data_IF_110077005830
#
_entry.id   IF_110077005830
#
_cell.length_a   1.000
_cell.length_b   1.000
_cell.length_c   1.000
_cell.angle_alpha   90.00
_cell.angle_beta   90.00
_cell.angle_gamma   90.00
#
_symmetry.space_group_name_H-M   'P 1'
#
loop_
_entity.id
_entity.type
_entity.pdbx_description
1 polymer ?
#
# COMPACT_ATOMS: atom_id res chain seq x y z
N UNK A 1 19.56 -7.76 -26.76
CA UNK A 1 20.45 -7.84 -26.09
C UNK A 1 20.61 -8.65 -25.09
N UNK A 2 20.71 -9.45 -24.61
CA UNK A 2 20.62 -10.45 -23.55
C UNK A 2 21.80 -10.02 -22.55
N UNK A 3 21.33 -8.97 -21.81
CA UNK A 3 22.23 -9.27 -20.41
C UNK A 3 22.18 -10.30 -19.69
N UNK A 4 22.44 -11.25 -19.47
CA UNK A 4 23.14 -11.85 -19.15
C UNK A 4 23.51 -11.72 -17.27
N UNK A 5 22.59 -11.13 -16.34
CA UNK A 5 23.02 -10.68 -15.02
C UNK A 5 23.27 -11.85 -14.64
N UNK A 6 24.01 -12.82 -14.01
CA UNK A 6 24.19 -13.78 -13.45
C UNK A 6 24.21 -13.20 -12.02
N UNK A 7 23.05 -13.21 -11.43
CA UNK A 7 23.16 -12.29 -10.04
C UNK A 7 23.20 -14.18 -8.84
N UNK A 8 24.21 -14.37 -8.75
CA UNK A 8 24.50 -15.46 -8.04
C UNK A 8 23.43 -15.31 -6.99
N UNK A 9 22.57 -16.11 -6.63
CA UNK A 9 20.83 -15.90 -5.71
C UNK A 9 21.40 -17.06 -4.54
N UNK A 10 21.45 -17.08 -3.16
CA UNK A 10 21.30 -18.08 -2.44
C UNK A 10 20.36 -18.98 -2.57
N UNK A 11 20.55 -20.05 -1.56
CA UNK A 11 19.48 -21.26 -1.96
C UNK A 11 18.37 -20.94 -0.91
N UNK A 12 18.70 -19.78 -0.42
CA UNK A 12 16.85 -19.00 0.63
C UNK A 12 16.34 -18.21 -0.49
N UNK A 13 17.09 -17.21 -1.23
CA UNK A 13 16.46 -16.56 -2.65
C UNK A 13 16.10 -17.43 -3.07
N UNK A 14 16.42 -18.39 -4.13
CA UNK A 14 16.17 -18.88 -4.80
C UNK A 14 15.02 -19.61 -4.50
N UNK A 15 14.77 -20.20 -3.09
CA UNK A 15 13.69 -21.11 -2.57
C UNK A 15 12.31 -20.16 -2.20
N UNK A 16 12.79 -18.55 -2.39
CA UNK A 16 11.55 -17.71 -2.21
C UNK A 16 11.09 -17.16 -3.92
N UNK A 17 11.95 -17.49 -4.72
CA UNK A 17 11.29 -16.71 -6.08
C UNK A 17 10.55 -18.65 -6.39
N UNK A 18 10.76 -19.15 -6.31
CA UNK A 18 10.65 -20.55 -6.93
C UNK A 18 9.54 -20.03 -6.54
N UNK A 19 8.82 -20.25 -4.63
CA UNK A 19 7.60 -20.67 -4.04
C UNK A 19 6.27 -19.42 -4.94
N UNK A 20 7.29 -18.09 -4.93
CA UNK A 20 6.73 -16.91 -5.39
C UNK A 20 6.38 -17.46 -6.53
N UNK A 21 6.80 -17.99 -7.41
CA UNK A 21 6.27 -18.55 -8.78
C UNK A 21 5.32 -19.19 -8.95
N UNK A 22 5.22 -20.30 -8.31
CA UNK A 22 4.47 -21.14 -7.85
C UNK A 22 2.94 -20.62 -7.72
N UNK A 23 3.10 -19.73 -6.55
CA UNK A 23 2.00 -18.62 -6.36
C UNK A 23 1.52 -18.31 -7.47
N UNK A 24 2.42 -17.37 -8.43
CA UNK A 24 1.80 -16.42 -9.28
C UNK A 24 1.61 -17.27 -10.35
N UNK A 25 1.72 -18.54 -10.98
CA UNK A 25 1.43 -19.63 -11.75
C UNK A 25 0.00 -20.01 -11.34
N UNK A 26 -0.58 -20.62 -10.30
CA UNK A 26 -1.66 -21.21 -9.57
C UNK A 26 -2.52 -19.82 -9.75
N UNK A 27 -2.52 -18.71 -9.09
CA UNK A 27 -3.14 -18.26 -8.78
C UNK A 27 -3.42 -16.49 -9.24
N UNK A 28 -2.44 -16.25 -10.30
CA UNK A 28 -2.82 -15.11 -11.05
C UNK A 28 -2.95 -15.01 -12.30
N UNK A 29 -1.68 -15.55 -12.59
CA UNK A 29 -0.68 -15.59 -14.32
C UNK A 29 -2.52 -15.85 -15.13
N UNK A 30 -2.93 -16.96 -14.93
CA UNK A 30 -4.24 -17.21 -15.83
C UNK A 30 -5.48 -16.51 -15.97
N UNK A 31 -5.56 -15.20 -14.45
CA UNK A 31 -6.42 -14.35 -14.35
C UNK A 31 -6.20 -13.18 -14.53
N UNK A 32 -4.61 -12.81 -14.61
CA UNK A 32 -4.31 -10.95 -15.10
C UNK A 32 -5.40 -10.81 -16.05
N UNK A 33 -5.41 -11.27 -17.50
CA UNK A 33 -5.84 -10.34 -18.69
C UNK A 33 -7.48 -10.36 -18.10
N UNK A 34 -7.79 -11.43 -17.78
CA UNK A 34 -9.08 -11.06 -17.14
C UNK A 34 -9.65 -10.20 -16.18
N UNK A 35 -9.39 -10.10 -15.69
CA UNK A 35 -8.99 -8.70 -14.03
C UNK A 35 -8.44 -7.62 -14.56
N UNK A 36 -7.76 -7.25 -15.63
CA UNK A 36 -7.85 -6.11 -16.45
C UNK A 36 -8.64 -5.27 -17.00
N UNK A 37 -9.36 -6.46 -17.58
CA UNK A 37 -10.27 -6.59 -18.85
C UNK A 37 -11.83 -6.24 -18.14
N UNK A 38 -11.57 -6.56 -17.21
CA UNK A 38 -12.57 -6.47 -16.14
C UNK A 38 -12.83 -5.39 -15.12
N UNK A 39 -11.82 -4.82 -14.68
CA UNK A 39 -11.05 -4.13 -13.85
C UNK A 39 -11.92 -4.34 -12.30
N UNK A 40 -11.41 -5.95 -12.68
CA UNK A 40 -12.01 -6.75 -11.10
C UNK A 40 -10.57 -6.88 -10.14
N UNK A 41 -10.74 -6.24 -9.45
CA UNK A 41 -9.49 -6.33 -8.28
C UNK A 41 -9.29 -7.28 -7.22
N UNK A 42 -8.30 -8.73 -7.37
CA UNK A 42 -8.46 -9.35 -6.79
C UNK A 42 -7.86 -9.75 -5.07
N UNK A 43 -9.09 -9.25 -4.36
CA UNK A 43 -8.87 -9.38 -2.82
C UNK A 43 -8.74 -10.63 -1.87
N UNK A 44 -9.20 -12.11 -2.78
CA UNK A 44 -9.19 -13.16 -2.31
C UNK A 44 -7.44 -13.28 -2.42
N UNK A 45 -6.96 -13.06 -3.82
CA UNK A 45 -5.69 -13.37 -4.20
C UNK A 45 -4.61 -12.51 -3.16
N UNK A 46 -5.10 -11.39 -2.93
CA UNK A 46 -4.13 -10.72 -1.69
C UNK A 46 -4.07 -11.55 -0.68
N UNK A 47 -5.23 -11.97 0.31
CA UNK A 47 -5.34 -12.49 1.29
C UNK A 47 -4.67 -14.12 1.45
N UNK A 48 -4.70 -14.96 0.36
CA UNK A 48 -4.04 -15.73 0.13
C UNK A 48 -2.24 -15.47 0.30
N UNK A 49 -1.90 -14.42 -0.19
CA UNK A 49 -0.45 -14.10 -0.73
C UNK A 49 -0.07 -13.81 1.03
N UNK A 50 -0.54 -13.87 1.28
CA UNK A 50 -0.38 -13.68 3.20
C UNK A 50 -0.12 -14.51 3.91
N UNK A 51 -0.66 -15.82 3.16
CA UNK A 51 -0.63 -17.18 3.93
C UNK A 51 1.24 -17.49 4.15
N UNK A 52 1.46 -16.56 2.55
CA UNK A 52 3.10 -16.86 2.13
C UNK A 52 3.97 -15.79 2.46
N UNK A 53 3.35 -15.17 3.69
CA UNK A 53 4.33 -13.89 4.31
C UNK A 53 4.02 -12.36 2.94
N UNK A 54 3.85 -12.47 1.70
CA UNK A 54 3.77 -11.77 0.94
C UNK A 54 3.21 -10.35 1.13
N UNK A 55 2.26 -10.21 2.55
CA UNK A 55 1.68 -9.41 3.03
C UNK A 55 3.31 -8.54 4.02
N UNK A 56 4.12 -8.70 4.02
CA UNK A 56 4.97 -7.76 5.22
C UNK A 56 6.37 -8.33 4.83
N UNK A 57 7.06 -8.51 3.69
CA UNK A 57 7.83 -9.12 3.05
C UNK A 57 9.49 -8.44 3.46
N UNK A 58 9.40 -7.32 4.42
CA UNK A 58 10.35 -6.39 4.75
C UNK A 58 9.71 -5.25 5.60
N UNK A 59 8.68 -6.25 6.21
CA UNK A 59 8.07 -5.99 7.81
C UNK A 59 9.08 -6.76 8.62
N UNK A 60 8.94 -6.38 9.77
CA UNK A 60 9.89 -6.65 11.31
C UNK A 60 9.20 -8.21 12.00
N UNK A 61 10.02 -9.46 11.77
CA UNK A 61 9.42 -10.67 12.31
C UNK A 61 8.59 -9.99 13.40
N UNK A 62 9.21 -9.24 14.67
CA UNK A 62 8.65 -9.15 16.19
C UNK A 62 7.31 -8.09 15.82
N UNK A 63 6.98 -7.29 14.27
CA UNK A 63 5.84 -6.88 14.04
C UNK A 63 4.96 -7.97 13.00
N UNK A 64 4.95 -9.47 12.87
CA UNK A 64 4.57 -10.27 12.06
C UNK A 64 4.48 -10.01 10.81
N UNK A 65 5.91 -9.37 10.14
CA UNK A 65 6.30 -9.53 8.69
C UNK A 65 7.51 -11.11 8.74
N UNK A 66 7.79 -11.19 7.89
CA UNK A 66 9.08 -12.28 7.48
C UNK A 66 10.55 -11.42 7.99
N UNK A 67 10.54 -10.40 7.83
CA UNK A 67 11.73 -9.67 8.24
C UNK A 67 13.18 -9.86 7.07
N UNK A 68 12.50 -9.81 5.71
CA UNK A 68 13.32 -10.02 4.33
C UNK A 68 14.25 -8.88 3.72
N UNK A 69 14.81 -8.45 3.32
CA UNK A 69 15.74 -7.87 2.99
C UNK A 69 15.37 -7.14 1.77
N UNK A 70 15.41 -5.75 1.25
CA UNK A 70 15.06 -5.18 -0.53
C UNK A 70 14.99 -5.63 -1.23
N UNK A 71 16.16 -6.60 -1.39
CA UNK A 71 16.79 -7.13 -2.58
C UNK A 71 15.60 -8.83 -2.49
N UNK A 72 15.69 -8.98 -1.66
CA UNK A 72 14.81 -9.98 -1.78
C UNK A 72 13.16 -9.88 -2.04
N UNK A 73 12.81 -8.88 -1.86
CA UNK A 73 11.22 -8.34 -2.09
C UNK A 73 11.06 -7.72 -3.18
N UNK A 74 12.82 -7.61 -3.71
CA UNK A 74 12.77 -6.82 -5.25
C UNK A 74 12.91 -8.39 -6.54
N UNK A 75 13.34 -9.39 -6.01
CA UNK A 75 12.98 -10.98 -6.58
C UNK A 75 11.89 -11.14 -6.64
N UNK A 76 10.91 -11.33 -5.33
CA UNK A 76 9.77 -11.55 -5.33
C UNK A 76 9.07 -10.69 -6.56
N UNK A 77 8.46 -9.51 -6.37
CA UNK A 77 7.96 -8.50 -6.90
C UNK A 77 8.14 -8.72 -8.52
N UNK A 78 9.53 -9.07 -9.33
CA UNK A 78 10.01 -9.30 -10.48
C UNK A 78 8.96 -11.07 -10.71
N UNK A 79 8.53 -11.87 -9.82
CA UNK A 79 7.91 -12.93 -9.93
C UNK A 79 6.38 -12.78 -9.92
N UNK A 80 6.37 -11.94 -9.28
CA UNK A 80 4.53 -11.46 -9.47
C UNK A 80 4.34 -10.60 -10.48
N UNK A 81 5.19 -9.63 -11.06
CA UNK A 81 5.10 -9.17 -12.31
C UNK A 81 5.41 -9.80 -12.99
N UNK A 82 5.70 -10.71 -13.43
CA UNK A 82 5.86 -11.17 -14.75
C UNK A 82 4.10 -12.02 -14.69
N UNK A 83 3.89 -12.11 -14.24
CA UNK A 83 2.46 -12.95 -13.87
C UNK A 83 1.35 -11.72 -13.86
N UNK A 84 1.35 -10.45 -13.36
CA UNK A 84 0.87 -9.56 -13.29
C UNK A 84 1.24 -8.66 -12.39
N UNK A 85 1.67 -7.28 -13.51
CA UNK A 85 2.34 -6.11 -12.71
C UNK A 85 1.75 -5.15 -11.96
N UNK A 86 0.14 -5.35 -12.05
CA UNK A 86 -0.70 -4.86 -11.44
C UNK A 86 -0.99 -5.25 -9.98
N UNK A 87 -0.61 -6.40 -9.90
CA UNK A 87 -1.02 -6.90 -8.90
C UNK A 87 0.51 -6.47 -7.86
N UNK A 88 1.28 -6.88 -8.71
CA UNK A 88 2.94 -6.95 -7.79
C UNK A 88 2.77 -5.65 -7.37
N UNK A 89 2.31 -4.55 -8.31
CA UNK A 89 2.17 -2.72 -7.68
C UNK A 89 2.02 -2.68 -7.02
N UNK A 90 0.33 -3.35 -6.51
CA UNK A 90 -0.65 -2.97 -5.43
C UNK A 90 -0.10 -3.62 -4.17
N UNK A 91 0.54 -4.78 -4.43
CA UNK A 91 0.70 -5.59 -2.82
C UNK A 91 2.42 -4.94 -2.69
N UNK A 92 3.35 -3.72 -3.64
CA UNK A 92 4.45 -3.27 -2.91
C UNK A 92 4.02 -2.07 -2.29
N UNK A 93 3.25 -1.80 -2.76
CA UNK A 93 2.26 -0.68 -2.04
C UNK A 93 1.51 -0.56 -0.44
N UNK A 94 1.07 -1.83 -0.21
CA UNK A 94 0.63 -2.33 0.90
C UNK A 94 1.90 -3.28 1.76
N UNK A 95 2.78 -3.62 1.24
CA UNK A 95 3.87 -3.83 2.07
C UNK A 95 5.11 -2.14 2.21
N UNK A 96 4.65 -1.38 1.86
CA UNK A 96 5.58 0.04 1.86
C UNK A 96 4.72 0.37 3.23
N UNK A 97 3.38 0.57 3.01
CA UNK A 97 2.68 1.01 4.55
C UNK A 97 2.78 0.21 5.54
N UNK A 98 2.99 -1.31 5.27
CA UNK A 98 2.95 -1.97 6.60
C UNK A 98 4.79 -1.80 7.38
N UNK A 99 5.72 -1.56 6.24
CA UNK A 99 6.98 -1.01 6.87
C UNK A 99 6.82 0.47 7.51
N UNK A 100 6.27 1.29 6.89
CA UNK A 100 5.73 2.49 7.64
C UNK A 100 5.83 2.26 9.33
N UNK A 101 4.12 1.50 8.95
CA UNK A 101 3.85 1.30 10.41
C UNK A 101 5.10 0.85 11.58
N UNK A 102 5.23 -0.59 10.69
CA UNK A 102 6.53 -1.30 11.79
C UNK A 102 7.79 -0.46 12.37
N UNK A 103 7.94 0.66 11.13
CA UNK A 103 8.87 1.64 11.55
C UNK A 103 8.95 2.34 12.24
N UNK A 104 8.06 3.22 11.98
CA UNK A 104 7.54 4.44 12.73
C UNK A 104 6.56 4.51 13.84
N UNK A 105 5.67 3.39 13.62
CA UNK A 105 4.40 3.49 14.59
C UNK A 105 4.53 3.49 15.99
N UNK A 106 4.02 4.18 17.30
CA UNK A 106 4.12 3.72 18.32
C UNK A 106 3.20 1.95 18.38
N UNK A 107 3.32 1.79 19.64
CA UNK A 107 2.89 0.76 20.22
C UNK A 107 1.76 0.28 19.95
N UNK A 108 0.87 1.28 19.91
CA UNK A 108 -0.93 1.40 20.59
C UNK A 108 -1.61 1.05 18.84
N UNK A 109 -0.88 1.53 17.82
CA UNK A 109 -1.15 1.81 16.35
C UNK A 109 -0.42 0.41 15.66
N UNK A 110 0.97 -0.34 16.10
CA UNK A 110 1.00 -1.29 15.46
C UNK A 110 0.24 -2.63 16.43
N UNK A 111 -0.34 -2.69 18.14
CA UNK A 111 -1.06 -3.52 18.01
C UNK A 111 -2.46 -3.29 17.91
N UNK A 112 -3.12 -2.11 17.13
CA UNK A 112 -4.20 -2.10 16.71
C UNK A 112 -4.03 -2.59 15.47
N UNK A 113 -2.90 -2.82 14.34
CA UNK A 113 -3.45 -2.66 12.86
C UNK A 113 -2.53 -3.80 12.38
N UNK A 114 -0.98 -4.14 12.89
CA UNK A 114 -0.01 -4.90 12.40
C UNK A 114 -0.83 -6.41 11.89
N UNK A 115 -1.24 -7.02 12.71
CA UNK A 115 -2.02 -7.95 12.61
C UNK A 115 -2.38 -8.16 11.00
N UNK A 116 -3.37 -7.33 11.41
CA UNK A 116 -4.35 -7.15 10.40
C UNK A 116 -4.17 -6.97 8.90
N UNK A 117 -2.97 -6.19 8.87
CA UNK A 117 -2.91 -5.47 7.71
C UNK A 117 -1.12 -6.46 7.27
N UNK A 118 -0.83 -7.76 8.00
CA UNK A 118 0.40 -8.75 7.78
C UNK A 118 -0.75 -10.21 7.06
N UNK A 119 -1.93 -9.89 7.80
CA UNK A 119 -2.92 -11.13 6.96
C UNK A 119 -3.72 -10.93 6.46
N UNK A 120 -3.41 -9.60 5.35
CA UNK A 120 -4.12 -9.13 4.45
C UNK A 120 -6.13 -9.21 5.07
N UNK A 121 -6.11 -9.16 6.63
CA UNK A 121 -7.73 -8.55 6.81
C UNK A 121 -7.83 -7.49 6.50
N UNK A 122 -6.75 -6.32 6.51
CA UNK A 122 -7.04 -4.93 6.48
C UNK A 122 -6.12 -4.63 5.09
N UNK A 123 -6.62 -4.35 3.85
CA UNK A 123 -5.90 -4.18 2.63
C UNK A 123 -5.58 -2.39 2.68
N UNK A 124 -3.99 -2.13 2.37
CA UNK A 124 -3.78 -0.04 2.73
C UNK A 124 -2.93 0.29 1.31
N UNK A 125 -3.43 1.69 1.53
CA UNK A 125 -3.03 2.41 0.69
C UNK A 125 -2.83 3.61 1.30
N UNK A 126 -1.89 4.08 -0.11
CA UNK A 126 -0.94 5.10 0.28
C UNK A 126 -1.19 6.40 -0.32
N UNK A 127 -1.36 7.46 0.20
CA UNK A 127 -2.04 8.64 -0.40
C UNK A 127 -0.96 9.82 -0.23
N UNK A 128 0.16 9.85 -0.86
CA UNK A 128 0.43 11.33 -1.11
C UNK A 128 0.30 12.50 -2.28
N UNK A 129 0.09 11.84 -3.13
CA UNK A 129 -0.21 12.82 -4.36
C UNK A 129 -1.38 13.67 -4.19
N UNK A 130 -1.17 14.39 -4.78
CA UNK A 130 -2.80 15.74 -4.76
C UNK A 130 -2.44 16.02 -5.84
N UNK A 131 -3.64 17.02 -6.05
CA UNK A 131 -4.04 17.62 -7.42
C UNK A 131 -3.04 18.48 -8.00
N UNK A 132 -2.78 19.29 -7.34
CA UNK A 132 -1.66 20.21 -7.55
C UNK A 132 -0.15 20.38 -6.72
N UNK A 133 0.16 18.55 -6.44
CA UNK A 133 1.48 18.28 -5.65
C UNK A 133 1.60 16.67 -6.30
N UNK A 134 2.66 16.52 -7.17
CA UNK A 134 3.41 15.54 -7.68
C UNK A 134 4.33 15.31 -7.24
N UNK A 135 5.45 16.11 -8.05
CA UNK A 135 7.09 15.69 -8.00
C UNK A 135 7.37 16.77 -6.70
N UNK A 136 7.07 17.88 -6.56
CA UNK A 136 7.10 18.86 -5.29
C UNK A 136 5.80 18.23 -4.15
N UNK A 137 6.36 17.13 -3.51
CA UNK A 137 5.45 16.43 -2.50
C UNK A 137 5.30 17.58 -1.53
N UNK A 138 6.37 18.10 -0.84
CA UNK A 138 6.22 18.70 0.11
C UNK A 138 5.31 20.24 0.01
N UNK A 139 5.10 20.67 -1.47
CA UNK A 139 4.02 21.13 -1.84
C UNK A 139 2.19 21.17 -1.35
N UNK A 140 2.17 19.67 -0.90
CA UNK A 140 0.79 19.31 -0.19
C UNK A 140 0.13 20.08 0.28
N UNK A 141 -1.06 20.10 0.19
CA UNK A 141 -1.91 20.97 0.93
C UNK A 141 -2.98 20.50 1.51
N UNK A 142 -3.08 19.28 2.00
CA UNK A 142 -3.81 18.38 3.02
C UNK A 142 -3.41 18.60 3.91
N UNK A 143 -3.82 19.07 4.75
CA UNK A 143 -3.89 19.05 6.29
C UNK A 143 -4.91 18.75 7.51
N UNK A 144 -4.27 18.27 8.76
CA UNK A 144 -4.84 17.99 9.77
C UNK A 144 -4.90 18.81 10.68
N UNK A 145 -5.91 19.26 11.53
CA UNK A 145 -5.63 20.61 12.46
C UNK A 145 -6.16 19.93 13.87
N UNK A 146 -4.89 19.85 14.88
CA UNK A 146 -5.66 19.29 16.32
C UNK A 146 -6.71 19.76 16.85
N UNK A 147 -7.58 19.11 17.30
CA UNK A 147 -8.81 19.61 18.44
C UNK A 147 -8.14 20.08 19.52
N UNK A 148 -8.81 21.15 20.21
CA UNK A 148 -8.39 21.79 21.38
C UNK A 148 -7.61 21.11 22.58
N UNK A 149 -8.16 19.67 23.16
CA UNK A 149 -7.15 18.76 23.94
C UNK A 149 -6.47 18.06 22.97
N UNK A 150 -6.24 18.09 21.95
CA UNK A 150 -4.87 17.57 20.92
C UNK A 150 -5.60 15.59 21.01
N UNK A 151 -6.80 15.20 21.17
CA UNK A 151 -7.00 14.12 21.00
C UNK A 151 -7.58 13.29 20.14
N UNK A 152 -7.66 14.48 18.76
CA UNK A 152 -8.45 14.01 17.31
C UNK A 152 -7.72 15.09 16.29
N UNK A 153 -7.53 14.72 15.06
CA UNK A 153 -7.17 15.64 14.08
C UNK A 153 -8.33 15.60 13.06
N UNK A 154 -8.99 17.18 12.67
CA UNK A 154 -9.63 17.14 11.75
C UNK A 154 -8.87 17.04 10.58
N UNK A 155 -8.95 16.51 9.54
CA UNK A 155 -8.49 16.37 8.07
C UNK A 155 -9.18 16.93 7.38
N UNK A 156 -8.52 17.30 6.45
CA UNK A 156 -8.61 18.47 5.05
C UNK A 156 -8.20 18.14 4.37
N UNK A 157 -8.56 17.49 2.78
CA UNK A 157 -8.05 17.83 1.98
C UNK A 157 -8.24 16.67 0.51
N UNK A 158 -7.47 16.50 -0.23
CA UNK A 158 -7.66 15.23 -1.02
C UNK A 158 -6.24 14.80 -2.10
N UNK A 159 -6.28 13.44 -1.70
CA UNK A 159 -5.23 12.73 -2.90
C UNK A 159 -5.43 12.17 -3.97
N UNK A 160 -4.82 12.20 -4.79
CA UNK A 160 -4.92 12.02 -6.29
C UNK A 160 -3.85 10.98 -6.75
N UNK A 161 -4.76 9.73 -7.60
CA UNK A 161 -4.08 8.62 -8.02
C UNK A 161 -3.81 7.72 -7.14
N UNK A 162 -4.94 7.21 -6.08
CA UNK A 162 -4.62 6.48 -4.79
C UNK A 162 -5.04 5.36 -5.53
N UNK A 163 -4.01 4.42 -5.38
CA UNK A 163 -4.31 2.81 -5.66
C UNK A 163 -4.75 2.41 -4.39
N UNK A 164 -5.96 1.88 -4.94
CA UNK A 164 -6.78 0.79 -3.57
C UNK A 164 -7.90 1.38 -3.63
N UNK A 165 -7.80 2.85 -4.10
CA UNK A 165 -8.65 4.20 -2.86
C UNK A 165 -10.55 3.60 -3.82
N UNK A 166 -11.04 3.14 -2.60
CA UNK A 166 -12.74 2.52 -2.08
C UNK A 166 -12.54 1.19 -2.33
N UNK A 167 -11.58 0.62 -2.20
CA UNK A 167 -11.08 -1.41 -2.02
C UNK A 167 -10.46 -0.91 -0.75
N UNK A 168 -9.29 -0.44 -0.89
CA UNK A 168 -8.39 -0.79 0.64
C UNK A 168 -9.11 -0.42 1.92
N UNK A 169 -8.98 -1.14 3.12
CA UNK A 169 -9.79 -0.71 4.79
C UNK A 169 -8.61 0.99 5.09
N UNK A 170 -7.48 1.02 4.95
CA UNK A 170 -6.54 1.39 5.43
C UNK A 170 -6.11 2.28 4.49
N UNK A 171 -6.17 3.77 5.09
CA UNK A 171 -5.24 4.75 4.23
C UNK A 171 -4.45 5.34 4.71
N UNK A 172 -3.03 5.52 4.72
CA UNK A 172 -1.79 6.37 4.88
C UNK A 172 -1.94 7.30 4.68
N UNK A 173 -2.28 8.41 4.62
CA UNK A 173 -2.18 9.62 4.51
C UNK A 173 -1.20 10.64 4.58
N UNK A 174 -0.47 10.71 3.84
CA UNK A 174 0.48 12.07 4.38
C UNK A 174 0.03 13.81 4.54
N UNK A 175 0.08 14.25 4.80
CA UNK A 175 -0.26 15.46 5.26
C UNK A 175 0.42 16.48 6.24
N UNK A 176 -0.14 17.82 5.87
CA UNK A 176 0.93 18.76 7.27
C UNK A 176 0.03 19.09 8.61
N UNK A 177 0.52 19.00 9.42
CA UNK A 177 -0.11 19.32 10.79
C UNK A 177 0.06 20.80 10.97
N UNK A 178 -1.39 21.49 11.57
CA UNK A 178 -0.61 22.64 11.59
C UNK A 178 -0.87 22.81 13.11
N UNK A 179 0.44 22.81 13.71
CA UNK A 179 1.02 23.04 15.05
C UNK A 179 1.16 24.46 14.83
N UNK A 180 1.01 25.19 15.96
CA UNK A 180 1.04 26.39 16.68
C UNK A 180 2.45 27.05 15.88
N UNK A 181 3.69 26.33 15.31
CA UNK A 181 4.93 27.00 15.15
C UNK A 181 5.32 26.75 13.82
N UNK A 182 5.15 25.31 13.12
CA UNK A 182 5.49 24.62 12.19
C UNK A 182 3.92 23.75 11.54
N UNK A 183 4.45 23.85 10.07
CA UNK A 183 3.65 22.69 9.15
C UNK A 183 4.30 21.71 9.16
N UNK A 184 4.60 20.76 9.87
CA UNK A 184 5.41 19.73 9.82
C UNK A 184 4.58 18.29 8.80
N UNK A 185 5.29 17.78 8.32
CA UNK A 185 4.69 16.56 7.41
C UNK A 185 4.60 15.78 8.39
N UNK A 186 3.72 15.29 8.76
CA UNK A 186 3.03 13.74 9.11
C UNK A 186 2.16 12.71 8.62
N UNK A 187 2.50 11.66 9.00
CA UNK A 187 1.49 10.21 8.36
C UNK A 187 0.43 10.04 9.30
N UNK A 188 -0.73 9.83 9.14
CA UNK A 188 -1.64 9.05 9.21
C UNK A 188 -2.46 8.00 9.25
N UNK A 189 -3.07 7.49 9.91
CA UNK A 189 -4.04 5.99 9.76
C UNK A 189 -5.36 6.32 9.35
N UNK A 190 -6.16 6.56 8.32
CA UNK A 190 -7.36 6.72 8.27
C UNK A 190 -8.29 5.77 7.92
N UNK A 191 -9.13 5.24 8.32
CA UNK A 191 -10.13 3.74 8.27
C UNK A 191 -11.28 4.38 7.31
N UNK A 192 -11.19 3.68 6.34
CA UNK A 192 -12.57 3.85 5.54
C UNK A 192 -13.51 4.16 5.58
N UNK A 193 -14.29 3.40 6.43
CA UNK A 193 -15.50 3.99 7.25
C UNK A 193 -15.79 5.03 7.94
N UNK A 194 -14.16 5.86 8.39
CA UNK A 194 -14.49 7.37 9.00
C UNK A 194 -15.26 8.27 7.95
N UNK A 195 -16.50 9.20 9.14
CA UNK A 195 -17.09 10.42 8.44
C UNK A 195 -15.93 11.33 7.50
N UNK A 196 -16.46 11.88 6.89
CA UNK A 196 -15.52 12.93 6.36
C UNK A 196 -14.89 12.02 4.94
N UNK A 197 -14.55 11.09 4.78
CA UNK A 197 -13.86 9.86 3.43
C UNK A 197 -14.62 9.65 2.25
N UNK A 198 -14.48 10.50 1.42
CA UNK A 198 -14.97 10.47 0.07
C UNK A 198 -13.95 9.27 -0.73
N UNK A 199 -14.81 8.81 -2.14
CA UNK A 199 -13.78 8.38 -3.42
C UNK A 199 -14.30 9.12 -4.24
N UNK A 200 -13.49 9.13 -5.75
CA UNK A 200 -13.72 9.75 -6.55
C UNK A 200 -14.14 8.58 -7.49
N UNK A 201 -14.85 8.70 -8.78
CA UNK A 201 -14.64 7.70 -9.91
C UNK A 201 -13.30 6.99 -10.15
N UNK A 202 -13.19 6.17 -10.75
CA UNK A 202 -12.28 5.13 -11.26
C UNK A 202 -11.61 5.79 -12.47
N UNK A 203 -10.10 6.09 -12.29
CA UNK A 203 -9.12 6.34 -13.28
C UNK A 203 -9.78 5.25 -14.27
N UNK A 204 -9.86 6.07 -15.78
CA UNK A 204 -9.98 5.46 -17.03
C UNK A 204 -8.55 5.41 -17.55
N UNK A 205 -7.81 3.84 -17.55
CA UNK A 205 -6.32 3.73 -17.76
C UNK A 205 -6.18 2.97 -18.63
N UNK A 206 -4.92 2.99 -19.16
CA UNK A 206 -4.71 2.68 -20.40
C UNK A 206 -4.05 1.03 -20.05
N UNK A 207 -3.52 0.27 -19.00
CA UNK A 207 -3.57 -0.81 -18.15
C UNK A 207 -3.86 -0.93 -16.64
N UNK A 208 -3.17 -1.57 -16.28
CA UNK A 208 -2.98 -2.13 -14.66
C UNK A 208 -4.84 -1.54 -14.66
N UNK A 209 -5.75 -1.81 -14.66
CA UNK A 209 -7.03 -1.71 -14.50
C UNK A 209 -7.50 -2.58 -13.64
N UNK A 210 -7.29 -3.45 -13.38
CA UNK A 210 -7.55 -4.57 -12.31
C UNK A 210 -7.10 -4.10 -10.69
N UNK A 211 -6.34 -3.07 -10.62
CA UNK A 211 -5.81 -2.03 -9.50
C UNK A 211 -6.83 -1.10 -9.65
N UNK A 212 -8.02 -0.55 -8.56
CA UNK A 212 -8.58 0.99 -8.39
C UNK A 212 -8.19 1.94 -8.28
N UNK A 213 -8.08 3.09 -9.38
CA UNK A 213 -7.07 4.30 -8.62
C UNK A 213 -8.12 5.67 -8.81
N UNK A 214 -8.49 6.25 -7.33
CA UNK A 214 -8.95 6.86 -8.05
C UNK A 214 -8.78 8.51 -6.80
N UNK A 215 -9.52 9.48 -6.83
CA UNK A 215 -9.20 10.41 -5.86
C UNK A 215 -9.66 9.93 -4.37
N UNK A 216 -9.41 10.33 -3.10
CA UNK A 216 -9.76 10.31 -2.03
C UNK A 216 -9.67 11.84 -1.22
N UNK A 217 -10.98 12.12 -1.19
CA UNK A 217 -10.83 13.49 -0.46
C UNK A 217 -11.14 12.92 0.92
N UNK A 218 -11.19 14.12 2.11
CA UNK A 218 -10.84 14.21 3.57
C UNK A 218 -12.24 15.75 3.79
N UNK A 219 -13.29 15.18 4.16
CA UNK A 219 -14.00 16.79 4.62
C UNK A 219 -14.17 16.57 6.22
N UNK A 220 -13.88 17.42 6.57
CA UNK A 220 -13.64 17.46 8.25
C UNK A 220 -13.61 16.04 9.31
N UNK A 221 -12.77 15.35 8.18
CA UNK A 221 -12.87 13.64 8.58
C UNK A 221 -11.91 13.99 10.22
N UNK A 222 -12.42 13.31 11.12
CA UNK A 222 -11.98 12.91 12.59
C UNK A 222 -11.24 11.40 12.99
#
# INVERSE_FOLDING_TARGET
MNLNININLTNEQKAFVDSTKQFADEHIKNNSLKWDKNAYFPVEVFKKSAELGLAGIYVSEKDGGTGLTRLDASLIFEELAYACPSTSAFLSIHNMTAWMLSKYGNNDLKNKYMKSITSMENVCSYCLTEPGSGSDAIAMKTKGKPDKDNSSLNINGSKSFISGAGVSDLYFVMMKTETSEDNEISCVIIEKKYDGVSFGKNEEKMGWKNQPTRVVSFDECI
#
